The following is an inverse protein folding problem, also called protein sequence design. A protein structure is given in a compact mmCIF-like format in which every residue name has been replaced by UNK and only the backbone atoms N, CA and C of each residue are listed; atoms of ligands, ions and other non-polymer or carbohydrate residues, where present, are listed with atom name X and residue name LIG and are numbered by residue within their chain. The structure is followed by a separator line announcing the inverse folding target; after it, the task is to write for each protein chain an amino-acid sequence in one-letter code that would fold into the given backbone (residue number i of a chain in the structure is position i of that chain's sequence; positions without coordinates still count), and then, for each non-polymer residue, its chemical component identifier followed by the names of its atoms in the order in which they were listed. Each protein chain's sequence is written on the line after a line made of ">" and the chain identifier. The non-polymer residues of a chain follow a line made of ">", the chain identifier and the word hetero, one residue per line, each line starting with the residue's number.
data_IF_774931842546
#
_entry.id   IF_774931842546
#
_cell.length_a   1.000
_cell.length_b   1.000
_cell.length_c   1.000
_cell.angle_alpha   90.00
_cell.angle_beta   90.00
_cell.angle_gamma   90.00
#
_symmetry.space_group_name_H-M   'P 1'
#
loop_
_entity.id
_entity.type
_entity.pdbx_description
1 polymer ?
#
# COMPACT_ATOMS: atom_id res chain seq x y z
N UNK A 1 19.81 -6.57 -4.84
CA UNK A 1 18.60 -6.31 -3.77
C UNK A 1 18.87 -5.01 -3.08
N UNK A 2 20.30 -4.31 -2.97
CA UNK A 2 19.97 -2.73 -2.20
C UNK A 2 20.09 -1.99 -3.49
N UNK A 3 20.25 -2.27 -5.06
CA UNK A 3 20.46 -1.20 -5.64
C UNK A 3 18.98 -1.62 -6.06
N UNK A 4 17.86 -2.17 -6.09
CA UNK A 4 16.71 -2.29 -6.35
C UNK A 4 15.87 -1.42 -5.56
N UNK A 5 16.48 -1.48 -3.97
CA UNK A 5 15.84 -0.88 -3.33
C UNK A 5 16.25 0.71 -3.23
N UNK A 6 17.19 0.46 -3.56
CA UNK A 6 17.37 2.54 -3.68
C UNK A 6 16.90 2.47 -4.77
N UNK A 7 16.40 2.35 -5.93
CA UNK A 7 15.31 2.62 -6.95
C UNK A 7 14.42 2.93 -6.73
N UNK A 8 13.52 2.34 -6.04
CA UNK A 8 12.26 2.07 -5.18
C UNK A 8 12.41 3.52 -4.35
N UNK A 9 13.02 3.53 -3.63
CA UNK A 9 13.36 4.34 -3.02
C UNK A 9 13.31 5.83 -3.22
N UNK A 10 13.81 5.76 -4.32
CA UNK A 10 14.34 7.23 -4.71
C UNK A 10 13.20 7.52 -5.94
N UNK A 11 12.46 6.31 -6.36
CA UNK A 11 11.35 7.12 -7.01
C UNK A 11 9.81 6.31 -6.59
N UNK A 12 9.71 6.96 -5.30
CA UNK A 12 8.21 6.69 -4.64
C UNK A 12 7.21 7.85 -5.37
N UNK A 13 7.77 8.67 -5.51
CA UNK A 13 6.94 9.85 -5.99
C UNK A 13 6.30 9.78 -7.26
N UNK A 14 7.35 8.89 -8.33
CA UNK A 14 6.74 9.01 -9.36
C UNK A 14 6.32 7.57 -9.75
N UNK A 15 6.24 6.62 -9.02
CA UNK A 15 5.80 4.99 -8.64
C UNK A 15 4.39 5.96 -8.71
N UNK A 16 3.64 6.57 -7.43
CA UNK A 16 2.27 6.80 -6.87
C UNK A 16 1.97 7.51 -8.22
N UNK A 17 2.75 8.92 -8.92
CA UNK A 17 1.92 9.66 -10.38
C UNK A 17 1.80 8.53 -11.24
N UNK A 18 2.37 7.05 -11.55
CA UNK A 18 2.16 6.61 -12.43
C UNK A 18 1.20 5.67 -12.24
N UNK A 19 0.83 5.34 -10.92
CA UNK A 19 -0.28 4.47 -10.21
C UNK A 19 -1.93 5.50 -10.67
N UNK A 20 -1.79 6.71 -10.29
CA UNK A 20 -2.85 7.37 -10.73
C UNK A 20 -3.34 7.48 -12.18
N UNK A 21 -2.24 7.88 -13.13
CA UNK A 21 -2.73 7.81 -14.23
C UNK A 21 -3.77 6.26 -14.63
N UNK A 22 -3.69 5.30 -14.15
CA UNK A 22 -4.77 4.39 -14.75
C UNK A 22 -5.76 4.40 -13.77
N UNK A 23 -6.58 5.09 -13.44
CA UNK A 23 -7.63 5.46 -11.78
C UNK A 23 -8.37 4.82 -12.88
N UNK A 24 -9.51 4.42 -13.55
CA UNK A 24 -10.12 3.82 -14.27
C UNK A 24 -10.12 2.19 -13.80
N UNK A 25 -8.95 1.68 -14.22
CA UNK A 25 -8.68 0.46 -13.90
C UNK A 25 -8.39 0.39 -12.72
N UNK A 26 -7.80 0.96 -12.00
CA UNK A 26 -7.93 0.84 -10.27
C UNK A 26 -9.09 1.10 -9.69
N UNK A 27 -9.97 1.86 -10.04
CA UNK A 27 -11.89 1.98 -9.51
C UNK A 27 -12.38 0.82 -9.97
N UNK A 28 -12.19 -0.10 -10.82
CA UNK A 28 -12.35 -1.32 -11.48
C UNK A 28 -12.32 -2.19 -10.23
N UNK A 29 -10.74 -2.52 -9.82
CA UNK A 29 -10.36 -3.55 -9.34
C UNK A 29 -10.45 -3.07 -7.67
N UNK A 30 -10.79 -2.01 -7.19
CA UNK A 30 -10.95 -1.59 -5.72
C UNK A 30 -12.50 -2.42 -6.04
N UNK A 31 -13.41 -2.17 -6.40
CA UNK A 31 -14.79 -2.34 -6.22
C UNK A 31 -14.98 -4.41 -6.52
N UNK A 32 -13.84 -4.47 -7.44
CA UNK A 32 -13.64 -6.07 -7.25
C UNK A 32 -13.30 -6.36 -5.60
N UNK A 33 -12.86 -5.97 -4.90
CA UNK A 33 -11.51 -6.55 -3.77
C UNK A 33 -12.80 -5.77 -2.50
N UNK A 34 -13.31 -4.62 -2.76
CA UNK A 34 -14.13 -4.26 -1.27
C UNK A 34 -15.25 -5.27 -1.00
N UNK A 35 -15.82 -5.96 -1.77
CA UNK A 35 -16.40 -6.95 -1.07
C UNK A 35 -16.20 -8.18 -0.43
N UNK A 36 -14.93 -8.41 -0.97
CA UNK A 36 -13.39 -9.55 -0.45
C UNK A 36 -13.16 -9.17 0.94
N UNK A 37 -12.75 -8.09 1.08
CA UNK A 37 -12.15 -7.79 2.40
C UNK A 37 -13.30 -7.13 3.42
N UNK A 38 -14.54 -6.97 3.14
CA UNK A 38 -15.38 -6.43 3.98
C UNK A 38 -15.33 -7.02 5.25
N UNK A 39 -15.19 -6.02 6.17
CA UNK A 39 -14.61 -6.73 7.49
C UNK A 39 -13.91 -7.16 8.08
N UNK A 40 -12.90 -8.05 7.53
CA UNK A 40 -12.02 -8.49 7.50
C UNK A 40 -10.18 -7.95 7.99
N UNK A 41 -9.57 -8.85 8.44
CA UNK A 41 -8.02 -8.37 8.81
C UNK A 41 -7.56 -8.32 7.29
N UNK A 42 -6.82 -7.14 6.67
CA UNK A 42 -5.85 -7.44 5.44
C UNK A 42 -4.50 -7.54 5.92
N UNK A 43 -3.80 -8.23 5.34
CA UNK A 43 -1.77 -8.19 5.22
C UNK A 43 -2.04 -7.48 4.07
N UNK A 44 -1.18 -6.11 3.33
CA UNK A 44 -0.69 -6.14 2.20
C UNK A 44 0.85 -6.14 2.12
N UNK A 45 0.86 -7.08 1.18
CA UNK A 45 2.73 -7.11 1.06
C UNK A 45 2.97 -6.29 -0.12
N UNK A 46 4.36 -5.37 -0.29
CA UNK A 46 4.66 -4.80 -1.00
C UNK A 46 3.65 -3.16 -1.57
N UNK A 47 3.23 -3.06 -0.21
CA UNK A 47 1.97 -1.66 -0.88
C UNK A 47 2.49 -0.91 -1.39
N UNK A 48 3.67 -0.29 -1.40
CA UNK A 48 4.09 1.00 -2.09
C UNK A 48 3.90 2.21 -1.25
N UNK A 49 3.24 2.99 -2.36
CA UNK A 49 3.30 4.26 -1.38
C UNK A 49 1.59 4.23 -0.88
N UNK A 50 0.86 2.91 -0.66
CA UNK A 50 -0.38 2.44 -0.13
C UNK A 50 -1.88 2.73 -0.62
N UNK A 51 -1.41 2.93 -1.99
CA UNK A 51 -2.28 3.37 -2.98
C UNK A 51 -4.06 2.77 -2.81
N UNK A 52 -4.08 1.33 -2.98
CA UNK A 52 -4.89 -0.15 -2.57
C UNK A 52 -4.93 0.13 -1.20
N UNK A 53 -4.12 -0.51 -0.33
CA UNK A 53 -4.42 -0.34 1.27
C UNK A 53 -5.77 1.36 1.87
N UNK A 54 -5.46 2.35 1.26
CA UNK A 54 -6.28 3.26 1.79
C UNK A 54 -7.53 3.68 1.07
N UNK A 55 -7.70 2.54 0.08
CA UNK A 55 -8.91 2.59 -1.26
C UNK A 55 -9.77 1.34 0.05
N UNK A 56 -9.00 0.68 0.48
CA UNK A 56 -10.02 -0.71 0.79
C UNK A 56 -10.12 -0.54 2.37
N UNK A 57 -9.55 0.40 3.31
CA UNK A 57 -9.60 0.59 4.74
C UNK A 57 -10.75 0.93 5.38
N UNK A 58 -11.84 1.72 4.45
CA UNK A 58 -13.21 2.10 5.07
C UNK A 58 -13.99 0.33 5.15
N UNK A 59 -13.47 -0.50 3.86
CA UNK A 59 -14.45 -1.84 3.85
C UNK A 59 -13.82 -2.59 5.07
N UNK A 60 -12.50 -3.07 4.92
CA UNK A 60 -12.18 -4.08 6.04
C UNK A 60 -12.03 -3.50 8.00
N UNK A 61 -11.72 -4.59 8.02
CA UNK A 61 -11.88 -4.21 10.14
C UNK A 61 -10.43 -3.54 10.15
N UNK A 62 -9.35 -3.96 9.53
CA UNK A 62 -7.91 -3.63 10.29
C UNK A 62 -7.53 -3.87 8.40
N UNK A 63 -5.98 -2.80 8.03
CA UNK A 63 -5.30 -3.15 7.00
C UNK A 63 -3.66 -3.30 7.71
N UNK A 64 -3.05 -3.96 7.39
CA UNK A 64 -2.11 -4.05 7.61
C UNK A 64 -0.58 -4.44 6.21
N UNK A 65 -0.55 -2.67 5.95
CA UNK A 65 0.12 -2.65 4.90
C UNK A 65 1.76 -2.71 5.08
N UNK A 66 2.95 -3.42 4.29
CA UNK A 66 3.88 -3.42 4.27
C UNK A 66 4.45 -3.10 3.28
N UNK A 67 5.97 -2.51 3.14
CA UNK A 67 6.74 -2.87 1.99
C UNK A 67 7.95 -2.71 2.56
N UNK A 68 9.60 -2.98 1.56
CA UNK A 68 10.33 -3.21 1.82
C UNK A 68 11.22 -1.84 1.93
N UNK A 69 10.65 -0.54 1.41
CA UNK A 69 11.12 0.67 1.05
C UNK A 69 10.67 1.29 2.18
N UNK A 70 11.83 1.65 2.82
CA UNK A 70 11.32 2.89 3.81
C UNK A 70 10.87 3.90 3.06
N UNK A 71 11.50 4.62 1.69
CA UNK A 71 10.63 5.56 1.24
C UNK A 71 9.17 5.51 0.58
N UNK A 72 8.52 4.36 0.59
CA UNK A 72 7.63 4.06 0.20
C UNK A 72 6.42 3.94 1.51
N UNK A 73 7.48 3.46 2.31
CA UNK A 73 6.27 3.63 3.76
C UNK A 73 6.21 5.01 4.22
N UNK A 74 7.37 5.57 4.34
CA UNK A 74 7.10 6.67 4.25
C UNK A 74 6.22 8.03 3.76
N UNK A 75 6.21 7.71 2.47
CA UNK A 75 5.14 8.35 1.52
C UNK A 75 3.77 8.13 1.71
N UNK A 76 3.38 6.58 2.12
CA UNK A 76 2.54 6.36 2.44
C UNK A 76 2.02 6.83 3.59
N UNK A 77 2.66 6.83 4.62
CA UNK A 77 2.09 7.52 6.04
C UNK A 77 1.90 9.07 5.73
N UNK A 78 1.92 10.13 4.96
CA UNK A 78 2.34 11.08 4.93
C UNK A 78 0.72 11.76 5.00
N UNK A 79 -0.52 11.19 4.25
CA UNK A 79 -1.77 11.25 4.11
C UNK A 79 -2.47 10.43 4.55
N UNK A 80 -1.83 9.13 5.61
CA UNK A 80 -2.92 8.43 6.22
C UNK A 80 -3.51 8.74 7.44
N UNK A 81 -4.54 8.91 7.47
CA UNK A 81 -5.59 8.99 8.77
C UNK A 81 -6.84 8.49 9.46
N UNK A 82 -6.56 7.17 9.30
CA UNK A 82 -7.03 6.35 9.29
C UNK A 82 -6.73 5.49 10.05
N UNK A 83 -7.60 5.34 11.71
CA UNK A 83 -6.50 4.02 13.15
C UNK A 83 -6.62 2.93 12.59
N UNK A 84 -7.36 2.55 11.35
CA UNK A 84 -7.46 1.19 10.98
C UNK A 84 -6.32 0.89 10.14
N UNK A 85 -5.33 1.71 9.69
CA UNK A 85 -4.61 1.52 8.40
C UNK A 85 -3.16 1.43 8.86
N UNK A 86 -2.10 0.44 9.23
CA UNK A 86 -1.10 0.89 9.49
C UNK A 86 0.08 0.07 8.79
N UNK A 87 1.05 1.48 8.31
CA UNK A 87 2.00 1.13 7.75
C UNK A 87 3.22 0.63 7.90
N UNK A 88 3.88 -0.38 7.53
CA UNK A 88 5.57 -0.43 8.32
C UNK A 88 6.39 -0.99 7.52
N UNK A 89 7.89 -1.08 7.41
CA UNK A 89 8.90 -1.49 6.48
C UNK A 89 9.35 -2.81 7.01
N UNK A 90 9.02 -3.58 6.03
CA UNK A 90 8.76 -5.55 6.02
C UNK A 90 9.35 -5.77 4.74
N UNK A 91 10.26 -6.66 5.24
CA UNK A 91 10.87 -7.43 4.28
C UNK A 91 9.93 -8.38 4.30
N UNK A 92 9.52 -8.70 2.88
CA UNK A 92 8.51 -10.09 2.82
C UNK A 92 9.13 -11.64 2.79
N UNK A 93 10.55 -11.67 3.06
CA UNK A 93 11.12 -12.51 3.10
C UNK A 93 11.64 -13.10 4.37
N UNK A 94 11.45 -11.87 5.29
CA UNK A 94 11.65 -11.92 6.60
C UNK A 94 10.53 -11.97 7.68
N UNK A 95 9.24 -11.87 6.89
CA UNK A 95 8.45 -12.05 7.90
C UNK A 95 8.45 -13.29 9.10
N UNK A 96 7.61 -13.41 10.04
CA UNK A 96 7.41 -14.39 10.98
C UNK A 96 6.54 -15.30 10.58
#
# INVERSE_FOLDING_TARGET
>A
MRERKNFWDRNAGLYDRFMRKDGAAYEMMYEMIQPVVRHKTVLELATGTGLIAKHIVNAAALVEATDASAEMIAEAKRDNHSAKLHFSVQDMFRLP
#
